data_IF_338200991073
#
_entry.id   IF_338200991073
#
_cell.length_a   1.000
_cell.length_b   1.000
_cell.length_c   1.000
_cell.angle_alpha   90.00
_cell.angle_beta   90.00
_cell.angle_gamma   90.00
#
_symmetry.space_group_name_H-M   'P 1'
#
loop_
_entity.id
_entity.type
_entity.pdbx_description
1 polymer ?
#
# COMPACT_ATOMS: atom_id res chain seq x y z
N UNK A 1 -4.88 -7.50 0.16
CA UNK A 1 -5.40 -7.31 1.37
C UNK A 1 -6.37 -8.72 2.15
N UNK A 2 -5.44 -9.53 2.65
CA UNK A 2 -6.21 -10.81 2.97
C UNK A 2 -7.55 -11.03 3.49
N UNK A 3 -7.98 -10.05 3.78
CA UNK A 3 -9.18 -9.72 4.42
C UNK A 3 -9.86 -9.38 3.51
N UNK A 4 -9.64 -8.90 2.46
CA UNK A 4 -10.53 -8.38 0.95
C UNK A 4 -10.35 -9.70 0.25
N UNK A 5 -9.73 -10.89 0.27
CA UNK A 5 -10.48 -11.88 0.37
C UNK A 5 -11.34 -12.84 0.80
N UNK A 6 -11.08 -12.87 2.21
CA UNK A 6 -12.20 -13.45 3.06
C UNK A 6 -13.45 -12.96 3.22
N UNK A 7 -13.96 -11.42 3.15
CA UNK A 7 -14.79 -10.63 2.86
C UNK A 7 -15.22 -9.86 1.45
N UNK A 8 -14.15 -10.21 0.95
CA UNK A 8 -15.18 -9.67 -0.91
C UNK A 8 -16.11 -9.95 -1.39
N UNK A 9 -16.92 -9.07 -1.59
CA UNK A 9 -17.82 -9.75 -2.00
C UNK A 9 -18.02 -9.55 -3.43
N UNK A 10 -17.34 -8.59 -3.95
CA UNK A 10 -17.00 -7.63 -5.35
C UNK A 10 -15.26 -7.41 -5.78
N UNK A 11 -14.97 -8.48 -6.61
CA UNK A 11 -13.43 -7.94 -6.49
C UNK A 11 -13.28 -7.80 -8.09
N UNK A 12 -11.96 -7.03 -8.09
CA UNK A 12 -11.55 -5.91 -9.57
C UNK A 12 -10.71 -5.83 -9.72
N UNK A 13 -9.79 -6.13 -10.87
CA UNK A 13 -8.65 -5.71 -11.36
C UNK A 13 -8.11 -4.42 -11.33
N UNK A 14 -7.48 -3.98 -10.77
CA UNK A 14 -6.84 -2.35 -10.71
C UNK A 14 -6.44 -1.78 -11.95
N UNK A 15 -6.49 -2.37 -12.92
CA UNK A 15 -5.50 -1.99 -13.97
C UNK A 15 -6.78 -1.80 -15.41
N UNK A 16 -7.80 -2.33 -14.98
CA UNK A 16 -9.25 -2.73 -15.88
C UNK A 16 -10.58 -2.27 -15.65
N UNK A 17 -10.20 -2.04 -13.97
CA UNK A 17 -11.36 -2.04 -13.45
C UNK A 17 -12.63 -3.54 -13.56
N UNK A 18 -12.01 -4.28 -14.49
CA UNK A 18 -13.11 -5.68 -14.79
C UNK A 18 -13.34 -6.38 -13.66
N UNK A 19 -14.18 -7.18 -13.81
CA UNK A 19 -14.70 -7.88 -12.73
C UNK A 19 -13.41 -8.89 -12.40
N UNK A 20 -12.85 -9.63 -11.54
CA UNK A 20 -12.29 -10.55 -11.41
C UNK A 20 -11.92 -11.32 -9.89
N UNK A 21 -11.48 -12.26 -9.90
CA UNK A 21 -11.53 -13.37 -8.63
C UNK A 21 -10.59 -12.88 -7.85
N UNK A 22 -11.42 -12.82 -6.96
CA UNK A 22 -10.97 -12.15 -5.22
C UNK A 22 -9.35 -13.51 -4.76
N UNK A 23 -8.65 -12.58 -4.74
CA UNK A 23 -7.44 -13.26 -4.18
C UNK A 23 -6.29 -13.24 -5.46
N UNK A 24 -6.43 -12.86 -6.42
CA UNK A 24 -5.85 -12.78 -7.44
C UNK A 24 -4.48 -11.54 -7.17
N UNK A 25 -3.48 -11.30 -7.59
CA UNK A 25 -2.40 -10.57 -7.79
C UNK A 25 -3.49 -9.10 -8.22
N UNK A 26 -2.64 -8.36 -7.44
CA UNK A 26 -3.43 -6.79 -8.11
C UNK A 26 -4.88 -7.08 -8.38
N UNK A 27 -5.58 -7.69 -7.63
CA UNK A 27 -7.07 -7.50 -7.65
C UNK A 27 -7.49 -7.01 -6.02
N UNK A 28 -8.34 -5.83 -6.31
CA UNK A 28 -8.99 -4.81 -5.29
C UNK A 28 -10.50 -5.26 -4.76
N UNK A 29 -10.91 -4.95 -3.50
CA UNK A 29 -12.13 -5.18 -3.38
C UNK A 29 -12.79 -3.79 -2.55
N UNK A 30 -13.84 -3.32 -2.23
CA UNK A 30 -14.09 -2.77 -1.21
C UNK A 30 -13.82 -2.17 0.13
N UNK A 31 -13.94 -3.64 0.19
CA UNK A 31 -14.09 -4.19 2.01
C UNK A 31 -12.19 -4.54 2.18
N UNK A 32 -11.59 -4.72 1.29
CA UNK A 32 -9.82 -4.74 1.25
C UNK A 32 -9.60 -3.33 1.43
N UNK A 33 -10.27 -2.36 0.39
CA UNK A 33 -9.96 -1.06 0.52
C UNK A 33 -9.58 -0.31 1.76
N UNK A 34 -11.19 -0.73 2.18
CA UNK A 34 -11.43 -0.30 3.74
C UNK A 34 -10.82 -0.52 4.97
N UNK A 35 -9.87 -2.27 4.63
CA UNK A 35 -9.43 -2.78 5.47
C UNK A 35 -7.74 -1.89 5.35
N UNK A 36 -7.42 -1.56 4.17
CA UNK A 36 -6.41 -0.97 4.18
C UNK A 36 -6.63 0.61 4.52
N UNK A 37 -7.45 1.33 4.69
CA UNK A 37 -7.45 2.53 5.03
C UNK A 37 -8.15 2.09 6.38
N UNK A 38 -8.52 1.13 7.48
CA UNK A 38 -8.49 1.17 8.60
C UNK A 38 -7.05 0.69 9.09
N UNK A 39 -6.27 -0.04 8.44
CA UNK A 39 -4.71 -0.11 8.78
C UNK A 39 -3.60 0.51 8.54
N UNK A 40 -3.83 1.71 7.80
CA UNK A 40 -3.28 3.09 7.96
C UNK A 40 -3.57 4.02 8.89
N UNK A 41 -4.32 4.10 9.07
CA UNK A 41 -5.23 5.00 9.96
C UNK A 41 -5.13 4.23 11.48
N UNK A 42 -4.81 2.85 11.98
CA UNK A 42 -4.24 2.38 12.93
C UNK A 42 -2.63 2.75 13.11
N UNK A 43 -1.93 2.40 12.13
CA UNK A 43 -0.70 3.17 12.28
C UNK A 43 -0.39 4.14 12.39
N UNK A 44 -1.13 5.26 12.21
CA UNK A 44 -1.32 6.78 12.06
C UNK A 44 -1.52 7.03 13.59
N UNK A 45 -1.97 6.17 14.06
CA UNK A 45 -3.03 6.63 15.95
C UNK A 45 -1.86 6.29 16.59
N UNK A 46 -1.31 5.26 15.99
CA UNK A 46 0.22 4.76 17.17
C UNK A 46 1.16 5.72 17.08
N UNK A 47 1.24 5.89 16.01
CA UNK A 47 2.55 6.91 15.65
C UNK A 47 1.80 8.51 16.30
N UNK A 48 0.85 9.10 16.37
CA UNK A 48 0.14 10.24 17.00
C UNK A 48 0.18 9.42 18.69
N UNK A 49 0.06 8.53 19.12
CA UNK A 49 0.17 8.28 20.48
C UNK A 49 1.50 8.44 21.14
N UNK A 50 2.46 7.91 20.16
CA UNK A 50 3.80 8.12 20.89
C UNK A 50 4.35 9.60 20.57
N UNK A 51 3.99 9.73 19.41
CA UNK A 51 4.91 11.42 18.93
C UNK A 51 4.13 12.84 19.13
N UNK A 52 2.56 12.78 19.29
CA UNK A 52 1.12 13.27 19.42
C UNK A 52 1.08 13.60 18.23
N UNK A 53 -0.52 14.25 18.44
CA UNK A 53 -1.17 14.90 17.46
C UNK A 53 -0.54 15.69 16.19
N UNK A 54 -0.90 15.83 14.87
CA UNK A 54 -0.78 16.67 14.28
C UNK A 54 -0.79 16.51 12.63
N UNK A 55 -0.66 17.14 11.58
CA UNK A 55 -0.66 17.09 10.33
C UNK A 55 -0.42 15.21 10.18
N UNK A 56 0.76 14.89 10.54
CA UNK A 56 1.22 13.64 10.30
C UNK A 56 0.50 12.65 10.35
N UNK A 57 -0.27 12.30 10.66
CA UNK A 57 -1.71 11.94 10.78
C UNK A 57 -2.33 11.51 9.74
N UNK A 58 -2.77 12.42 8.96
CA UNK A 58 -3.19 12.58 7.78
C UNK A 58 -2.63 12.43 6.43
N UNK A 59 -1.31 12.65 6.69
CA UNK A 59 -0.25 12.13 6.01
C UNK A 59 0.36 10.74 5.80
N UNK A 60 0.34 10.12 6.99
CA UNK A 60 0.81 8.84 6.89
C UNK A 60 -1.03 7.79 6.74
N UNK A 61 -2.15 8.29 6.86
CA UNK A 61 -3.05 7.68 5.92
C UNK A 61 -3.34 7.62 4.93
N UNK A 62 -2.96 8.96 4.33
CA UNK A 62 -2.96 9.22 2.62
C UNK A 62 -1.77 8.06 2.34
N UNK A 63 -0.67 8.52 3.18
CA UNK A 63 0.72 7.50 2.27
C UNK A 63 0.53 5.89 2.15
N UNK A 64 -0.02 5.92 3.58
CA UNK A 64 -0.58 4.01 3.69
C UNK A 64 -1.43 3.80 3.13
N UNK A 65 -2.23 4.56 2.19
CA UNK A 65 -3.58 3.82 1.66
C UNK A 65 -2.84 3.95 0.30
N UNK A 66 -2.37 5.01 -0.30
CA UNK A 66 -1.73 4.83 -1.71
C UNK A 66 -0.59 3.93 -1.96
N UNK A 67 0.18 3.34 -0.74
CA UNK A 67 0.88 2.71 -0.91
C UNK A 67 0.49 1.25 -1.18
N UNK A 68 -0.52 0.98 -0.50
CA UNK A 68 -1.26 -0.56 -0.45
C UNK A 68 -1.81 -0.28 -2.21
N UNK A 69 -2.42 0.83 -2.44
CA UNK A 69 -3.28 0.94 -4.11
C UNK A 69 -2.24 0.66 -5.10
N UNK A 70 -0.60 1.10 -4.79
CA UNK A 70 0.50 1.01 -5.12
C UNK A 70 0.94 -0.63 -5.49
N UNK A 71 0.63 -0.86 -4.21
CA UNK A 71 1.12 -2.94 -3.95
C UNK A 71 0.43 -3.36 -5.10
N UNK A 72 -1.07 -3.40 -5.09
CA UNK A 72 -1.83 -3.84 -5.99
C UNK A 72 -1.76 -3.63 -7.13
N UNK A 73 -1.41 -2.40 -7.56
CA UNK A 73 -0.81 -1.95 -8.86
C UNK A 73 0.20 -3.00 -9.58
N UNK A 74 1.48 -2.59 -8.65
CA UNK A 74 2.86 -3.44 -9.35
C UNK A 74 2.30 -5.25 -9.36
N UNK A 75 1.51 -5.47 -8.39
CA UNK A 75 1.14 -6.93 -8.10
C UNK A 75 0.16 -7.42 -9.72
N UNK A 76 -1.24 -6.64 -10.13
CA UNK A 76 -1.23 -6.58 -11.22
C UNK A 76 -0.49 -6.45 -12.54
N UNK A 77 0.60 -5.96 -12.73
CA UNK A 77 1.43 -5.45 -13.71
C UNK A 77 2.44 -6.47 -13.62
N UNK A 78 3.53 -6.83 -12.39
CA UNK A 78 4.46 -7.07 -12.47
C UNK A 78 4.61 -9.20 -12.07
N UNK A 79 3.65 -8.81 -10.93
CA UNK A 79 3.82 -10.52 -10.74
C UNK A 79 2.56 -11.31 -11.46
N UNK A 80 1.34 -10.80 -11.73
CA UNK A 80 0.55 -11.40 -12.79
C UNK A 80 0.94 -11.73 -14.33
N UNK A 81 2.12 -10.78 -14.72
CA UNK A 81 2.71 -11.43 -15.83
C UNK A 81 3.63 -12.35 -15.56
N UNK A 82 4.26 -12.55 -14.43
CA UNK A 82 5.04 -13.88 -14.08
C UNK A 82 6.63 -12.88 -14.13
N UNK A 83 6.75 -12.15 -14.14
CA UNK A 83 7.79 -11.13 -14.33
C UNK A 83 8.69 -11.02 -12.62
N UNK A 84 8.25 -10.81 -11.99
CA UNK A 84 8.03 -11.54 -10.60
C UNK A 84 7.78 -11.94 -9.95
N UNK A 85 7.99 -12.08 -8.64
CA UNK A 85 7.13 -13.19 -7.61
C UNK A 85 6.83 -12.20 -6.30
N UNK A 86 5.85 -12.34 -5.64
CA UNK A 86 5.55 -11.75 -4.66
C UNK A 86 6.74 -10.83 -3.77
N UNK A 87 7.70 -11.98 -3.30
CA UNK A 87 8.76 -11.62 -2.65
C UNK A 87 9.88 -9.99 -3.89
N UNK A 88 10.04 -11.00 -4.49
CA UNK A 88 10.37 -9.71 -5.55
C UNK A 88 9.46 -8.16 -6.05
N UNK A 89 8.05 -8.00 -5.84
CA UNK A 89 7.26 -7.28 -5.36
C UNK A 89 7.65 -6.27 -4.45
N UNK A 90 7.70 -6.88 -3.17
CA UNK A 90 7.83 -6.43 -2.26
C UNK A 90 9.06 -5.78 -2.20
N UNK A 91 10.35 -6.62 -2.66
CA UNK A 91 11.89 -5.96 -2.41
C UNK A 91 11.94 -4.61 -2.85
N UNK A 92 11.21 -4.95 -4.26
CA UNK A 92 11.45 -3.59 -5.07
C UNK A 92 10.60 -2.22 -4.76
N UNK A 93 8.86 -2.75 -3.98
CA UNK A 93 8.44 -1.70 -3.09
C UNK A 93 9.15 -0.66 -2.13
N UNK A 94 10.18 -2.09 -0.99
CA UNK A 94 10.99 -1.58 -0.02
C UNK A 94 11.86 -1.00 -0.55
N UNK A 95 12.60 -1.46 -1.85
CA UNK A 95 13.89 -0.64 -2.04
C UNK A 95 13.66 0.69 -2.35
N UNK A 96 12.07 0.80 -3.52
CA UNK A 96 12.16 2.43 -4.09
C UNK A 96 11.36 3.61 -2.79
N UNK A 97 10.78 2.53 -1.60
CA UNK A 97 10.90 3.48 -0.55
C UNK A 97 12.01 4.32 0.27
N UNK A 98 13.12 3.25 0.54
CA UNK A 98 13.90 3.31 0.80
C UNK A 98 15.10 4.46 0.08
N UNK A 99 14.90 4.31 -1.27
CA UNK A 99 15.67 5.33 -1.79
C UNK A 99 14.98 7.04 -2.00
N UNK A 100 13.35 6.87 -1.93
CA UNK A 100 12.79 7.81 -1.88
C UNK A 100 13.18 8.61 -0.23
N UNK A 101 13.15 7.89 0.83
CA UNK A 101 13.56 8.20 2.08
C UNK A 101 14.89 9.11 1.90
N UNK A 102 15.94 7.98 1.59
CA UNK A 102 16.98 8.76 1.61
C UNK A 102 17.90 10.01 0.84
N UNK A 103 16.62 10.10 -0.79
CA UNK A 103 16.66 11.24 -0.99
C UNK A 103 16.15 12.47 -0.97
N UNK A 104 14.94 11.81 0.26
CA UNK A 104 14.21 13.04 0.77
C UNK A 104 15.15 13.80 2.03
N UNK A 105 15.84 12.45 2.76
CA UNK A 105 16.45 13.08 3.39
C UNK A 105 17.95 13.92 3.26
N UNK A 106 18.39 13.74 1.99
CA UNK A 106 19.24 14.31 1.50
C UNK A 106 19.26 15.77 1.17
N UNK A 107 18.01 15.76 0.72
CA UNK A 107 17.42 16.83 0.06
C UNK A 107 16.59 17.68 0.82
N UNK A 108 16.37 17.50 2.00
CA UNK A 108 16.08 18.34 3.26
C UNK A 108 16.95 18.65 4.22
N UNK A 109 18.48 17.98 3.99
CA UNK A 109 19.19 17.89 5.19
C UNK A 109 18.84 18.07 6.79
N UNK A 110 17.49 16.72 6.25
CA UNK A 110 17.04 15.79 7.66
C UNK A 110 17.95 14.84 8.08
N UNK A 111 19.31 15.01 9.05
CA UNK A 111 20.39 14.29 9.29
C UNK A 111 21.26 14.68 9.89
N UNK A 112 21.23 16.28 9.97
CA UNK A 112 22.55 16.75 10.45
C UNK A 112 22.22 17.25 12.34
#
# INVERSE_FOLDING_TARGET
SELGILYGRKCYNILGFRKDTCGKDGVISLEGSLFGLAGSTLIGLIYCGALGFGPELLLIIVAGTIGNLTDSFLGATLERSGILKNNGVNFLNTLIAAMSMLLLCKVFGLGE
#
